data_IF_554614617530
#
_entry.id   IF_554614617530
#
_cell.length_a   1.000
_cell.length_b   1.000
_cell.length_c   1.000
_cell.angle_alpha   90.00
_cell.angle_beta   90.00
_cell.angle_gamma   90.00
#
_symmetry.space_group_name_H-M   'P 1'
#
loop_
_entity.id
_entity.type
_entity.pdbx_description
1 polymer ?
#
# COMPACT_ATOMS: atom_id res chain seq x y z
N UNK A 1 -31.74 1.10 18.84
CA UNK A 1 -32.66 0.29 19.96
C UNK A 1 -33.94 0.70 20.08
N UNK A 2 -34.87 0.02 20.18
CA UNK A 2 -36.48 -0.26 20.39
C UNK A 2 -37.02 1.22 21.01
N UNK A 3 -37.85 2.21 20.42
CA UNK A 3 -38.43 3.28 21.23
C UNK A 3 -40.07 2.88 21.40
N UNK A 4 -39.88 2.77 23.13
CA UNK A 4 -41.66 2.57 23.46
C UNK A 4 -42.35 3.73 24.14
N UNK A 5 -43.05 3.76 23.36
CA UNK A 5 -44.24 4.89 23.78
C UNK A 5 -45.23 4.97 24.33
N UNK A 6 -46.19 5.84 25.04
CA UNK A 6 -47.17 5.63 25.18
C UNK A 6 -48.14 6.66 24.62
N UNK A 7 -49.41 5.89 23.78
CA UNK A 7 -50.34 7.26 23.00
C UNK A 7 -51.39 7.02 23.58
N UNK A 8 -52.22 7.50 23.89
CA UNK A 8 -53.46 7.55 24.61
C UNK A 8 -53.70 5.95 25.10
N UNK A 9 -54.42 5.17 24.89
CA UNK A 9 -54.45 3.92 25.61
C UNK A 9 -53.63 2.92 24.84
N UNK A 10 -52.68 3.15 23.96
CA UNK A 10 -51.75 1.74 23.15
C UNK A 10 -50.09 2.32 23.52
N UNK A 11 -49.88 1.37 23.45
CA UNK A 11 -48.05 1.43 23.62
C UNK A 11 -47.45 1.30 22.21
N UNK A 12 -47.21 2.26 21.60
CA UNK A 12 -46.60 2.45 20.00
C UNK A 12 -44.88 2.23 20.26
N UNK A 13 -44.74 0.64 19.24
CA UNK A 13 -43.21 0.39 19.61
C UNK A 13 -42.75 0.91 17.94
N UNK A 14 -41.17 1.08 18.02
CA UNK A 14 -40.66 1.61 16.81
C UNK A 14 -39.22 0.99 17.08
N UNK A 15 -38.71 0.44 16.07
CA UNK A 15 -37.45 -0.12 15.73
C UNK A 15 -37.20 0.78 15.15
N UNK A 16 -35.94 1.29 14.66
CA UNK A 16 -34.95 1.56 13.47
C UNK A 16 -33.61 1.36 13.77
N UNK A 17 -32.93 0.78 12.54
CA UNK A 17 -31.59 0.25 12.70
C UNK A 17 -31.10 1.06 11.46
N UNK A 18 -29.79 1.30 11.72
CA UNK A 18 -28.72 1.87 10.74
C UNK A 18 -28.51 1.36 9.52
N UNK A 19 -29.22 0.06 9.10
CA UNK A 19 -29.58 -0.75 8.15
C UNK A 19 -30.67 -0.30 7.07
N UNK A 20 -31.30 0.46 7.63
CA UNK A 20 -32.37 1.33 6.80
C UNK A 20 -33.74 0.36 7.55
N UNK A 21 -33.62 -0.61 8.35
CA UNK A 21 -34.59 -1.44 8.88
C UNK A 21 -35.68 -0.92 9.73
N UNK A 22 -36.56 -0.83 9.43
CA UNK A 22 -38.17 0.14 10.55
C UNK A 22 -39.21 -1.13 10.42
N UNK A 23 -39.62 -0.98 11.69
CA UNK A 23 -40.55 -1.49 11.87
C UNK A 23 -41.48 -0.50 13.05
N UNK A 24 -42.60 -0.93 12.88
CA UNK A 24 -43.93 -0.10 13.99
C UNK A 24 -44.92 -1.01 14.34
N UNK A 25 -45.30 -0.94 15.71
CA UNK A 25 -46.60 -1.56 16.33
C UNK A 25 -47.34 -1.10 17.15
N UNK A 26 -48.59 -1.18 17.55
CA UNK A 26 -48.75 -0.61 18.74
C UNK A 26 -49.58 -1.87 19.30
N UNK A 27 -49.53 -1.98 20.80
CA UNK A 27 -49.94 -2.58 21.33
C UNK A 27 -50.52 -2.03 22.57
N UNK A 28 -51.55 -2.83 23.29
CA UNK A 28 -52.74 -2.46 24.59
C UNK A 28 -51.86 -2.81 25.98
N UNK A 29 -51.22 -3.60 26.16
CA UNK A 29 -50.29 -3.92 27.02
C UNK A 29 -48.66 -3.72 27.01
N UNK A 30 -48.57 -2.79 27.86
CA UNK A 30 -47.05 -2.56 27.82
C UNK A 30 -46.15 -3.87 27.45
N UNK A 31 -46.54 -4.95 28.71
CA UNK A 31 -45.62 -6.39 28.31
C UNK A 31 -45.21 -7.03 26.74
N UNK A 32 -46.54 -6.82 25.83
CA UNK A 32 -46.47 -7.81 24.39
C UNK A 32 -45.97 -6.55 23.64
N UNK A 33 -45.98 -4.86 24.18
CA UNK A 33 -44.96 -4.37 23.45
C UNK A 33 -43.54 -4.51 23.60
N UNK A 34 -42.80 -4.64 24.73
CA UNK A 34 -41.68 -5.21 25.02
C UNK A 34 -41.11 -6.35 24.94
N UNK A 35 -42.41 -7.34 24.31
CA UNK A 35 -41.67 -8.28 23.70
C UNK A 35 -41.68 -8.12 22.46
N UNK A 36 -42.64 -8.17 21.12
CA UNK A 36 -42.83 -7.44 20.43
C UNK A 36 -41.29 -6.25 20.02
N UNK A 37 -41.00 -5.93 20.29
CA UNK A 37 -39.69 -4.83 20.70
C UNK A 37 -38.57 -5.85 20.12
N UNK A 38 -38.57 -6.93 21.17
CA UNK A 38 -37.20 -7.35 21.31
C UNK A 38 -37.01 -8.57 20.35
N UNK A 39 -38.23 -9.23 20.10
CA UNK A 39 -38.64 -10.00 18.95
C UNK A 39 -38.17 -9.38 17.36
N UNK A 40 -38.47 -7.88 17.35
CA UNK A 40 -38.10 -7.02 16.28
C UNK A 40 -37.16 -6.74 15.99
N UNK A 41 -36.05 -6.35 17.26
CA UNK A 41 -34.85 -6.32 17.30
C UNK A 41 -34.01 -7.34 16.49
N UNK A 42 -34.68 -8.70 17.45
CA UNK A 42 -33.82 -9.86 17.12
C UNK A 42 -33.83 -10.06 15.85
N UNK A 43 -35.04 -9.84 15.31
CA UNK A 43 -35.44 -10.12 13.17
C UNK A 43 -34.58 -9.67 12.76
N UNK A 44 -34.64 -7.87 13.03
CA UNK A 44 -33.42 -6.74 12.03
C UNK A 44 -32.38 -7.25 12.32
N UNK A 45 -31.93 -7.69 13.77
CA UNK A 45 -30.66 -8.13 13.23
C UNK A 45 -30.18 -9.41 12.72
N UNK A 46 -30.98 -10.53 12.81
CA UNK A 46 -31.16 -12.17 11.89
C UNK A 46 -31.37 -11.26 10.58
N UNK A 47 -32.32 -10.62 9.94
CA UNK A 47 -32.50 -9.47 8.48
C UNK A 47 -30.79 -9.60 8.13
N UNK A 48 -30.58 -9.09 8.93
CA UNK A 48 -28.61 -8.15 8.69
C UNK A 48 -27.71 -9.29 8.54
N UNK A 49 -28.28 -10.39 9.13
CA UNK A 49 -27.36 -11.57 9.44
C UNK A 49 -28.22 -12.42 8.99
N UNK A 50 -28.42 -12.29 7.70
CA UNK A 50 -28.76 -13.30 6.94
C UNK A 50 -27.30 -14.45 6.73
N UNK A 51 -27.09 -15.21 7.72
CA UNK A 51 -26.43 -16.41 8.53
C UNK A 51 -27.37 -17.19 7.37
N UNK A 52 -27.03 -17.89 5.92
CA UNK A 52 -27.31 -19.07 5.82
C UNK A 52 -26.31 -20.07 6.14
N UNK A 53 -26.50 -20.61 6.95
CA UNK A 53 -25.47 -21.88 7.38
C UNK A 53 -25.52 -22.99 6.17
N UNK A 54 -26.30 -23.28 5.27
CA UNK A 54 -26.21 -23.96 4.23
C UNK A 54 -25.59 -23.60 3.16
N UNK A 55 -25.55 -21.88 3.09
CA UNK A 55 -24.76 -21.17 1.91
C UNK A 55 -23.41 -21.67 2.34
N UNK A 56 -23.12 -21.12 3.46
CA UNK A 56 -21.50 -21.33 4.15
C UNK A 56 -20.97 -22.78 4.10
N UNK A 57 -21.88 -23.53 4.48
CA UNK A 57 -21.62 -24.92 4.03
C UNK A 57 -20.63 -25.62 2.67
N UNK A 58 -21.48 -24.61 1.72
CA UNK A 58 -21.33 -25.27 0.45
C UNK A 58 -20.23 -24.41 -0.44
N UNK A 59 -20.05 -23.02 -0.12
CA UNK A 59 -19.29 -21.93 -0.25
C UNK A 59 -17.93 -22.67 0.48
N UNK A 60 -16.52 -22.55 -0.55
CA UNK A 60 -15.08 -22.24 0.13
C UNK A 60 -14.77 -20.87 -0.36
N UNK A 61 -13.58 -20.69 0.17
CA UNK A 61 -12.71 -19.36 0.40
C UNK A 61 -11.92 -19.08 -0.75
N UNK A 62 -11.78 -20.23 -1.84
CA UNK A 62 -11.22 -20.27 -2.82
C UNK A 62 -12.76 -19.82 -4.04
N UNK A 63 -13.52 -19.87 -3.96
CA UNK A 63 -14.71 -19.53 -4.58
C UNK A 63 -14.79 -17.87 -4.64
N UNK A 64 -14.32 -17.28 -3.32
CA UNK A 64 -14.58 -16.01 -2.82
C UNK A 64 -13.31 -15.43 -3.62
N UNK A 65 -12.43 -15.84 -3.48
CA UNK A 65 -11.14 -15.59 -4.19
C UNK A 65 -10.76 -15.34 -5.90
N UNK A 66 -11.57 -16.35 -6.18
CA UNK A 66 -11.46 -16.70 -7.39
C UNK A 66 -13.17 -14.90 -7.79
N UNK A 67 -14.14 -15.22 -7.46
CA UNK A 67 -14.78 -14.01 -8.09
C UNK A 67 -14.41 -12.52 -7.42
N UNK A 68 -13.31 -12.55 -6.08
CA UNK A 68 -13.10 -11.39 -6.02
C UNK A 68 -11.61 -10.81 -6.99
N UNK A 69 -11.11 -11.80 -7.64
CA UNK A 69 -10.40 -11.66 -8.60
C UNK A 69 -11.19 -11.21 -9.81
N UNK A 70 -12.15 -11.83 -10.71
CA UNK A 70 -12.44 -11.53 -11.51
C UNK A 70 -13.57 -10.08 -11.66
N UNK A 71 -13.86 -10.06 -10.66
CA UNK A 71 -15.02 -8.77 -10.14
C UNK A 71 -14.42 -7.48 -9.67
N UNK A 72 -13.58 -7.54 -8.79
CA UNK A 72 -12.77 -6.49 -7.85
C UNK A 72 -11.20 -6.22 -8.67
N UNK A 73 -10.78 -6.99 -8.73
CA UNK A 73 -9.45 -7.21 -9.02
C UNK A 73 -9.32 -5.89 -10.58
N UNK A 74 -9.97 -6.43 -11.11
CA UNK A 74 -9.81 -5.77 -12.90
C UNK A 74 -9.71 -4.19 -12.67
N UNK A 75 -10.83 -3.71 -11.65
CA UNK A 75 -10.64 -1.73 -11.42
C UNK A 75 -9.20 -1.23 -10.90
N UNK A 76 -8.29 -1.97 -10.15
CA UNK A 76 -7.01 -1.47 -9.29
C UNK A 76 -5.84 -1.51 -10.39
N UNK A 77 -5.63 -0.52 -9.82
CA UNK A 77 -4.49 0.08 -10.58
C UNK A 77 -3.26 -1.21 -10.62
N UNK A 78 -3.07 -1.80 -9.23
CA UNK A 78 -2.76 -2.96 -8.74
C UNK A 78 -2.62 -4.50 -9.13
N UNK A 79 -3.48 -4.65 -10.01
CA UNK A 79 -4.77 -5.95 -10.61
C UNK A 79 -3.47 -6.91 -11.14
N UNK A 80 -2.38 -6.85 -11.85
CA UNK A 80 -0.87 -7.69 -11.88
C UNK A 80 -0.55 -8.21 -10.63
N UNK A 81 -0.46 -7.30 -9.89
CA UNK A 81 0.49 -7.99 -8.37
C UNK A 81 -0.78 -8.50 -7.76
N UNK A 82 -2.05 -7.77 -7.79
CA UNK A 82 -2.76 -8.80 -7.04
C UNK A 82 -2.79 -10.06 -7.52
N UNK A 83 -3.26 -10.14 -8.63
CA UNK A 83 -3.40 -11.41 -9.07
C UNK A 83 -2.42 -12.67 -8.91
N UNK A 84 -1.09 -12.13 -8.79
CA UNK A 84 -0.30 -13.14 -8.38
C UNK A 84 -0.82 -13.21 -6.81
N UNK A 85 -0.60 -12.44 -5.94
CA UNK A 85 -1.17 -12.81 -4.31
C UNK A 85 -2.45 -13.46 -4.31
N UNK A 86 -3.09 -13.60 -5.52
CA UNK A 86 -4.60 -14.38 -4.99
C UNK A 86 -4.01 -15.39 -5.58
N UNK A 87 -3.16 -15.82 -6.73
CA UNK A 87 -3.12 -17.25 -7.13
C UNK A 87 -1.92 -17.74 -6.26
N UNK A 88 -1.49 -17.27 -5.51
CA UNK A 88 -0.70 -17.70 -4.31
C UNK A 88 -1.31 -17.92 -3.17
N UNK A 89 -2.21 -17.42 -3.10
CA UNK A 89 -3.59 -18.20 -1.57
C UNK A 89 -4.26 -19.21 -1.97
N UNK A 90 -4.86 -19.24 -3.71
CA UNK A 90 -5.48 -20.24 -3.80
C UNK A 90 -4.77 -21.52 -4.22
N UNK A 91 -3.60 -21.41 -4.09
CA UNK A 91 -2.51 -22.46 -4.01
C UNK A 91 -2.38 -23.45 -2.62
N UNK A 92 -2.95 -22.65 -1.68
CA UNK A 92 -2.58 -23.32 -0.54
C UNK A 92 -4.08 -23.83 0.49
N UNK A 93 -3.61 -24.41 1.16
CA UNK A 93 -4.94 -25.80 1.45
C UNK A 93 -6.20 -24.48 2.75
N UNK A 94 -5.65 -23.72 2.75
CA UNK A 94 -6.30 -22.72 3.72
C UNK A 94 -7.94 -21.80 2.10
N UNK A 95 -6.94 -22.15 1.16
CA UNK A 95 -8.60 -21.61 0.10
C UNK A 95 -9.50 -22.75 0.31
N UNK A 96 -9.41 -24.01 0.11
CA UNK A 96 -10.09 -25.06 0.06
C UNK A 96 -10.96 -25.36 1.39
N UNK A 97 -10.65 -24.57 2.30
CA UNK A 97 -11.36 -24.79 4.00
C UNK A 97 -13.18 -24.13 3.20
N UNK A 98 -14.40 -24.70 3.47
CA UNK A 98 -15.64 -24.01 3.47
C UNK A 98 -16.02 -22.79 4.24
N UNK A 99 -16.51 -22.12 4.15
CA UNK A 99 -16.45 -20.70 5.23
C UNK A 99 -17.33 -20.89 5.95
N UNK A 100 -18.12 -22.22 6.53
CA UNK A 100 -18.36 -22.66 7.89
C UNK A 100 -16.92 -23.11 8.64
N UNK A 101 -15.82 -23.03 8.56
CA UNK A 101 -14.92 -24.00 8.73
C UNK A 101 -13.90 -22.58 9.04
N UNK A 102 -14.13 -21.44 8.34
CA UNK A 102 -12.89 -20.32 8.29
C UNK A 102 -13.14 -19.52 9.31
N UNK A 103 -12.73 -20.00 10.36
CA UNK A 103 -12.46 -19.66 11.94
C UNK A 103 -11.19 -18.71 12.05
N UNK A 104 -11.13 -18.27 13.01
CA UNK A 104 -10.28 -17.07 13.23
C UNK A 104 -8.86 -18.08 13.99
N UNK A 105 -8.81 -19.23 14.33
CA UNK A 105 -8.00 -20.23 14.81
C UNK A 105 -7.65 -20.83 13.76
N UNK A 106 -8.27 -20.90 12.87
CA UNK A 106 -7.53 -21.48 11.68
C UNK A 106 -6.85 -20.41 10.87
N UNK A 107 -7.53 -18.97 10.78
CA UNK A 107 -6.30 -17.86 10.22
C UNK A 107 -5.19 -17.36 10.76
N UNK A 108 -5.30 -17.72 12.22
CA UNK A 108 -3.86 -17.80 12.89
C UNK A 108 -3.11 -18.66 12.95
N UNK A 109 -3.42 -20.46 12.31
CA UNK A 109 -2.69 -21.35 12.15
C UNK A 109 -2.12 -20.98 10.91
N UNK A 110 -2.69 -20.39 10.04
CA UNK A 110 -2.11 -20.09 8.54
C UNK A 110 -1.01 -19.23 8.78
N UNK A 111 -1.48 -17.70 9.68
CA UNK A 111 -0.41 -16.79 9.71
C UNK A 111 1.11 -17.41 10.21
N UNK A 112 0.69 -18.17 11.01
CA UNK A 112 1.87 -18.74 12.04
C UNK A 112 2.92 -19.46 11.05
N UNK A 113 1.79 -20.83 10.18
CA UNK A 113 2.61 -21.52 9.28
C UNK A 113 3.49 -19.98 8.41
N UNK A 114 2.66 -19.28 8.01
CA UNK A 114 3.44 -18.20 7.14
C UNK A 114 4.53 -17.73 7.31
N UNK A 115 4.44 -17.35 8.74
CA UNK A 115 5.60 -16.59 9.32
C UNK A 115 6.95 -17.20 9.37
N UNK A 116 6.85 -18.70 9.49
CA UNK A 116 7.93 -19.73 9.28
C UNK A 116 8.41 -19.57 8.18
N UNK A 117 7.74 -19.31 7.01
CA UNK A 117 8.19 -19.15 5.54
C UNK A 117 8.61 -18.05 4.98
N UNK A 118 8.02 -16.85 5.23
CA UNK A 118 8.21 -16.00 4.54
C UNK A 118 8.21 -14.45 5.96
N UNK A 119 8.60 -13.27 5.74
CA UNK A 119 8.72 -12.25 6.40
C UNK A 119 7.24 -11.02 6.72
N UNK A 120 7.42 -10.87 8.26
CA UNK A 120 5.87 -10.65 8.57
C UNK A 120 5.17 -9.53 7.48
N UNK A 121 5.96 -8.99 6.91
CA UNK A 121 5.19 -7.66 5.61
C UNK A 121 4.96 -8.65 4.64
N UNK A 122 5.07 -9.60 4.41
CA UNK A 122 4.38 -10.98 3.36
C UNK A 122 3.24 -11.07 4.06
N UNK A 123 3.03 -11.25 5.14
CA UNK A 123 1.83 -12.26 5.88
C UNK A 123 1.05 -11.13 5.92
N UNK A 124 1.30 -10.08 6.59
CA UNK A 124 0.14 -8.63 6.75
C UNK A 124 -0.69 -8.41 5.37
N UNK A 125 0.61 -8.47 4.01
CA UNK A 125 -0.58 -8.72 3.03
C UNK A 125 -1.40 -9.55 2.32
N UNK A 126 -0.91 -10.80 3.06
CA UNK A 126 -1.67 -11.64 2.65
C UNK A 126 -3.09 -11.54 3.38
N UNK A 127 -2.71 -11.18 5.19
CA UNK A 127 -4.13 -11.47 6.06
C UNK A 127 -4.99 -9.94 5.27
N UNK A 128 -4.09 -8.84 4.78
CA UNK A 128 -5.26 -7.28 4.26
C UNK A 128 -5.70 -7.89 3.44
N UNK A 129 -5.38 -8.44 2.34
CA UNK A 129 -5.84 -9.40 1.29
C UNK A 129 -6.99 -10.27 1.59
N UNK A 130 -7.14 -11.30 2.36
CA UNK A 130 -7.62 -11.77 2.90
C UNK A 130 -9.42 -11.47 3.54
N UNK A 131 -8.41 -9.97 4.19
CA UNK A 131 -9.69 -9.09 5.46
C UNK A 131 -10.65 -8.56 3.94
N UNK A 132 -10.06 -7.97 3.00
CA UNK A 132 -10.75 -7.44 2.19
C UNK A 132 -12.10 -8.07 1.47
N UNK A 133 -11.45 -9.56 1.21
CA UNK A 133 -12.20 -10.33 0.10
C UNK A 133 -13.32 -10.83 0.45
N UNK A 134 -13.07 -10.94 2.23
CA UNK A 134 -14.12 -11.53 3.13
C UNK A 134 -14.95 -9.97 3.61
N UNK A 135 -14.50 -8.70 3.59
CA UNK A 135 -15.59 -7.99 4.13
C UNK A 135 -16.47 -7.58 2.37
N UNK A 136 -15.64 -8.06 1.20
CA UNK A 136 -16.60 -7.61 -0.11
C UNK A 136 -17.32 -8.63 -0.09
N UNK A 137 -16.85 -9.52 0.38
CA UNK A 137 -17.90 -11.41 0.54
C UNK A 137 -19.21 -10.83 1.45
N UNK A 138 -18.85 -10.19 2.46
CA UNK A 138 -20.25 -10.18 3.59
C UNK A 138 -21.15 -8.63 2.89
N UNK A 139 -20.42 -7.60 2.57
CA UNK A 139 -21.41 -6.53 2.52
C UNK A 139 -21.80 -5.95 0.55
N UNK A 140 -21.35 -6.92 0.11
CA UNK A 140 -21.55 -6.34 -1.60
C UNK A 140 -22.12 -7.96 -2.01
N UNK A 141 -21.56 -9.35 -1.82
CA UNK A 141 -21.94 -10.44 -2.17
C UNK A 141 -23.33 -10.94 -1.49
N UNK A 142 -23.57 -10.39 -0.16
CA UNK A 142 -24.70 -10.92 0.58
C UNK A 142 -24.20 -12.36 1.10
N UNK A 143 -23.03 -12.59 1.28
CA UNK A 143 -22.49 -14.11 2.02
C UNK A 143 -22.50 -13.92 3.65
N UNK A 144 -23.47 -14.60 4.04
CA UNK A 144 -24.08 -14.98 5.05
C UNK A 144 -22.62 -14.73 6.66
N UNK A 145 -21.93 -14.19 6.49
CA UNK A 145 -20.45 -13.99 7.83
C UNK A 145 -21.38 -13.22 8.45
N UNK A 146 -21.40 -13.73 9.27
CA UNK A 146 -21.57 -12.90 10.76
C UNK A 146 -20.85 -11.74 10.85
N UNK A 147 -19.66 -12.04 11.12
CA UNK A 147 -17.99 -11.16 10.83
C UNK A 147 -16.88 -12.07 10.06
N UNK A 148 -16.06 -10.63 9.91
CA UNK A 148 -14.94 -11.19 9.72
C UNK A 148 -13.84 -11.48 9.77
N UNK A 149 -13.57 -12.88 10.48
CA UNK A 149 -12.94 -13.37 10.85
C UNK A 149 -11.49 -13.02 10.68
N UNK A 150 -10.70 -12.57 9.77
CA UNK A 150 -9.66 -11.89 9.65
C UNK A 150 -9.56 -10.64 11.19
N UNK A 151 -10.45 -10.05 11.24
CA UNK A 151 -10.25 -9.01 12.20
C UNK A 151 -10.04 -8.96 13.84
N UNK A 152 -10.30 -10.67 13.68
CA UNK A 152 -9.92 -11.32 15.34
C UNK A 152 -8.39 -11.99 15.50
N UNK A 153 -7.72 -11.82 14.13
CA UNK A 153 -6.60 -12.83 14.22
C UNK A 153 -5.14 -10.89 14.61
N UNK A 154 -4.38 -11.65 15.28
CA UNK A 154 -3.30 -10.44 15.42
C UNK A 154 -2.63 -10.72 14.57
N UNK A 155 -2.19 -9.18 13.94
CA UNK A 155 -1.36 -9.10 12.60
C UNK A 155 -0.07 -8.68 13.33
N UNK A 156 0.74 -9.81 12.69
CA UNK A 156 2.47 -9.68 12.82
C UNK A 156 3.11 -8.31 13.16
N UNK A 157 3.72 -8.06 13.69
CA UNK A 157 4.74 -6.71 13.49
C UNK A 157 5.76 -6.51 12.15
N UNK A 158 5.07 -5.61 11.55
CA UNK A 158 6.06 -5.78 9.97
C UNK A 158 7.85 -5.09 10.37
N UNK A 159 8.02 -5.19 11.71
CA UNK A 159 9.22 -4.33 11.72
C UNK A 159 9.52 -3.15 11.39
N UNK A 160 10.89 -3.22 12.31
CA UNK A 160 11.16 -1.05 12.21
C UNK A 160 11.48 -1.24 10.03
N UNK A 161 11.11 0.06 10.08
CA UNK A 161 11.36 0.38 8.18
C UNK A 161 12.61 0.17 8.41
N UNK A 162 13.43 0.19 6.66
CA UNK A 162 14.66 -0.02 6.59
C UNK A 162 15.11 1.75 6.33
N UNK A 163 16.22 1.64 6.98
CA UNK A 163 16.77 2.94 7.17
C UNK A 163 18.90 3.31 6.25
N UNK A 164 18.65 2.27 5.45
CA UNK A 164 20.03 2.07 4.85
C UNK A 164 20.19 3.46 3.94
N UNK A 165 21.38 3.48 4.11
CA UNK A 165 22.48 4.82 3.71
C UNK A 165 23.47 3.91 2.38
N UNK A 166 23.59 5.37 2.21
CA UNK A 166 25.05 4.39 1.36
C UNK A 166 26.15 5.73 2.00
N UNK A 167 27.48 4.96 2.83
CA UNK A 167 28.25 5.78 2.94
C UNK A 167 29.26 5.86 1.74
N UNK A 168 29.87 6.89 1.82
CA UNK A 168 31.54 7.15 1.05
C UNK A 168 31.94 6.41 0.55
N UNK A 169 32.66 5.52 1.12
CA UNK A 169 33.10 4.56 0.26
C UNK A 169 32.61 3.48 -0.70
N UNK A 170 31.51 3.15 -0.19
CA UNK A 170 30.31 2.56 -0.70
C UNK A 170 29.86 3.42 -1.93
N UNK A 171 29.19 4.05 -1.80
CA UNK A 171 28.91 5.02 -3.54
C UNK A 171 30.73 5.29 -4.37
N UNK A 172 31.78 5.11 -3.93
CA UNK A 172 33.14 5.43 -4.78
C UNK A 172 33.41 4.14 -5.21
N UNK A 173 32.93 2.64 -4.42
CA UNK A 173 33.59 1.73 -4.63
C UNK A 173 32.22 1.32 -6.36
N UNK A 174 30.90 1.99 -5.81
CA UNK A 174 30.04 1.88 -7.36
C UNK A 174 30.53 2.99 -8.03
N UNK A 175 31.30 4.01 -8.01
CA UNK A 175 31.38 4.52 -9.27
C UNK A 175 32.75 3.89 -9.54
N UNK A 176 33.56 3.43 -9.26
CA UNK A 176 34.31 2.94 -9.24
C UNK A 176 34.13 1.62 -10.60
N UNK A 177 33.02 0.70 -10.51
CA UNK A 177 32.64 -0.20 -10.38
C UNK A 177 31.53 0.06 -11.85
N UNK A 178 31.00 1.16 -12.07
CA UNK A 178 30.19 1.77 -13.34
C UNK A 178 31.41 1.88 -14.36
N UNK A 179 32.88 2.26 -14.05
CA UNK A 179 33.76 2.56 -15.20
C UNK A 179 33.52 1.55 -16.15
N UNK A 180 33.83 0.23 -15.39
CA UNK A 180 33.94 -1.09 -15.74
C UNK A 180 32.46 -2.09 -16.59
N UNK A 181 31.37 -0.81 -16.33
CA UNK A 181 29.99 -0.97 -16.77
C UNK A 181 29.67 -0.76 -18.16
N UNK A 182 29.55 -1.89 -19.01
CA UNK A 182 29.00 -1.84 -20.24
C UNK A 182 27.93 -1.14 -20.59
N UNK A 183 26.53 -1.16 -19.70
CA UNK A 183 25.64 -0.78 -20.44
C UNK A 183 25.60 0.75 -20.12
N UNK A 184 25.76 1.91 -21.05
CA UNK A 184 25.75 3.11 -21.81
C UNK A 184 24.88 3.96 -20.24
N UNK A 185 23.23 3.82 -20.17
CA UNK A 185 22.72 4.33 -19.25
C UNK A 185 22.70 3.99 -17.75
N UNK A 186 23.39 2.74 -17.23
CA UNK A 186 23.31 2.54 -15.67
C UNK A 186 24.20 3.61 -14.91
N UNK A 187 25.22 4.46 -15.72
CA UNK A 187 25.99 5.53 -15.00
C UNK A 187 25.00 6.76 -14.25
N UNK A 188 24.05 7.08 -15.58
CA UNK A 188 23.18 8.41 -15.18
C UNK A 188 21.94 8.10 -14.55
N UNK A 189 21.46 6.68 -15.21
CA UNK A 189 20.52 6.38 -13.92
C UNK A 189 20.35 6.59 -12.51
N UNK A 190 21.67 5.82 -12.06
CA UNK A 190 22.04 5.75 -10.74
C UNK A 190 22.20 7.40 -10.22
N UNK A 191 23.58 8.01 -10.84
CA UNK A 191 23.15 9.33 -10.59
C UNK A 191 21.74 9.93 -10.73
N UNK A 192 21.30 10.40 -11.52
CA UNK A 192 20.17 10.77 -11.71
C UNK A 192 19.25 9.95 -10.54
N UNK A 193 18.75 9.23 -10.25
CA UNK A 193 18.10 8.68 -9.14
C UNK A 193 18.72 8.74 -7.86
N UNK A 194 20.22 8.99 -7.50
CA UNK A 194 20.16 9.68 -6.25
C UNK A 194 20.47 10.76 -5.97
N UNK A 195 20.15 11.91 -7.40
CA UNK A 195 19.83 13.45 -7.03
C UNK A 195 18.65 13.82 -7.26
N UNK A 196 17.99 12.97 -7.71
CA UNK A 196 15.81 13.36 -7.65
C UNK A 196 15.00 12.67 -6.38
N UNK A 197 15.93 11.72 -6.47
CA UNK A 197 14.56 10.65 -5.71
C UNK A 197 14.01 10.09 -6.22
N UNK A 198 13.75 9.61 -6.98
CA UNK A 198 12.34 9.47 -8.13
C UNK A 198 11.85 7.87 -7.66
N UNK A 199 11.12 7.59 -7.63
CA UNK A 199 11.26 5.86 -7.51
C UNK A 199 11.24 5.47 -9.30
N UNK A 200 11.82 4.09 -8.73
CA UNK A 200 12.46 3.67 -10.21
C UNK A 200 11.25 3.25 -11.39
N UNK A 201 10.36 3.17 -10.91
CA UNK A 201 9.30 3.33 -12.26
C UNK A 201 9.08 4.86 -12.65
N UNK A 202 9.13 5.51 -11.99
CA UNK A 202 8.83 7.34 -12.73
C UNK A 202 10.27 7.00 -13.06
N UNK A 203 11.36 7.17 -13.02
CA UNK A 203 12.59 7.16 -13.69
C UNK A 203 12.52 6.69 -14.95
N UNK A 204 12.22 5.09 -15.18
CA UNK A 204 12.44 4.39 -16.26
C UNK A 204 11.50 4.97 -17.66
N UNK A 205 10.36 6.13 -16.31
CA UNK A 205 8.73 6.53 -17.52
C UNK A 205 9.15 7.96 -18.33
N UNK A 206 10.05 9.17 -17.53
CA UNK A 206 10.27 10.38 -17.91
C UNK A 206 10.75 10.41 -19.21
N UNK A 207 10.33 11.51 -19.84
CA UNK A 207 10.39 11.52 -21.48
C UNK A 207 11.03 12.81 -21.65
N UNK A 208 12.13 13.09 -22.77
CA UNK A 208 12.57 14.53 -22.76
C UNK A 208 11.60 15.48 -22.89
N UNK A 209 10.71 15.51 -23.42
CA UNK A 209 9.18 16.39 -23.58
C UNK A 209 8.76 17.04 -22.03
N UNK A 210 9.19 16.08 -21.30
CA UNK A 210 9.58 16.27 -19.57
C UNK A 210 10.12 17.42 -19.03
N UNK A 211 11.30 17.27 -19.73
CA UNK A 211 12.73 18.30 -19.09
C UNK A 211 12.41 19.60 -19.14
N UNK A 212 12.72 20.28 -18.71
CA UNK A 212 12.93 21.71 -19.25
C UNK A 212 14.04 22.45 -18.28
N UNK A 213 14.98 22.54 -19.34
CA UNK A 213 16.43 22.90 -19.25
C UNK A 213 16.55 23.83 -18.81
N UNK A 214 16.06 25.13 -19.00
CA UNK A 214 16.14 26.34 -18.96
C UNK A 214 15.34 27.16 -17.63
N UNK A 215 14.18 26.43 -16.75
CA UNK A 215 13.54 26.40 -15.80
C UNK A 215 14.29 25.60 -15.09
N UNK A 216 15.39 24.35 -15.12
CA UNK A 216 15.68 23.05 -14.49
C UNK A 216 14.58 21.88 -13.65
N UNK A 217 13.46 21.87 -14.45
CA UNK A 217 12.52 21.07 -13.95
C UNK A 217 12.25 20.01 -14.64
N UNK A 218 12.18 19.10 -13.85
CA UNK A 218 11.42 17.86 -14.83
C UNK A 218 9.81 17.64 -14.30
N UNK A 219 8.84 16.99 -15.49
CA UNK A 219 7.55 16.74 -14.80
C UNK A 219 7.25 15.15 -14.90
N UNK A 220 6.79 14.99 -13.88
CA UNK A 220 6.38 13.60 -13.39
C UNK A 220 5.04 13.38 -14.00
N UNK A 221 4.67 13.02 -14.95
CA UNK A 221 3.35 12.85 -15.29
C UNK A 221 2.34 11.74 -14.88
N UNK A 222 3.18 10.93 -14.26
CA UNK A 222 1.91 9.35 -14.30
C UNK A 222 3.98 8.60 -12.41
N UNK A 223 2.66 9.30 -11.60
CA UNK A 223 3.50 8.96 -10.02
C UNK A 223 2.46 7.46 -9.82
N UNK A 224 3.37 6.73 -8.80
CA UNK A 224 2.55 5.10 -8.15
C UNK A 224 1.14 5.48 -7.81
N UNK A 225 1.02 7.00 -7.35
CA UNK A 225 -0.08 7.23 -6.64
C UNK A 225 -1.22 8.33 -7.61
N UNK A 226 -1.23 8.23 -9.41
CA UNK A 226 -1.94 9.04 -9.68
C UNK A 226 -1.48 10.42 -9.59
N UNK A 227 -1.00 10.98 -9.22
CA UNK A 227 -0.72 12.79 -9.05
C UNK A 227 0.59 13.25 -10.19
N UNK A 228 0.44 13.62 -10.80
CA UNK A 228 1.61 14.40 -11.27
C UNK A 228 2.47 15.69 -10.26
N UNK A 229 3.69 15.40 -10.98
CA UNK A 229 4.42 16.50 -9.99
C UNK A 229 5.20 17.11 -10.81
N UNK A 230 5.86 18.75 -10.88
CA UNK A 230 6.94 18.89 -10.97
C UNK A 230 8.40 18.83 -9.90
N UNK A 231 9.24 18.12 -10.61
CA UNK A 231 10.78 18.21 -9.08
C UNK A 231 11.64 19.40 -10.08
N UNK A 232 12.33 19.95 -9.04
CA UNK A 232 13.49 20.81 -9.49
C UNK A 232 14.83 20.18 -9.45
N UNK A 233 15.42 20.38 -10.61
CA UNK A 233 16.87 19.47 -10.84
C UNK A 233 18.01 20.38 -10.47
N UNK A 234 18.67 19.61 -9.37
CA UNK A 234 20.45 20.26 -9.61
C UNK A 234 21.21 20.19 -10.65
N UNK A 235 22.41 20.84 -10.65
CA UNK A 235 23.13 20.64 -11.76
C UNK A 235 24.16 19.25 -12.08
N UNK A 236 23.99 18.63 -10.67
CA UNK A 236 24.31 17.17 -10.79
C UNK A 236 23.73 16.38 -11.15
N UNK A 237 22.26 16.88 -11.17
CA UNK A 237 20.91 15.84 -12.12
C UNK A 237 20.90 16.11 -13.60
N UNK A 238 21.25 17.34 -13.88
CA UNK A 238 21.53 17.39 -15.07
C UNK A 238 22.78 16.96 -15.96
N UNK A 239 23.93 17.04 -15.24
CA UNK A 239 25.43 16.69 -15.31
C UNK A 239 25.28 15.45 -16.03
N UNK A 240 23.88 14.03 -15.03
CA UNK A 240 24.03 13.11 -15.07
C UNK A 240 22.70 13.03 -16.41
N UNK A 241 22.43 13.79 -17.11
CA UNK A 241 21.68 13.76 -18.50
C UNK A 241 22.54 14.37 -19.73
N UNK A 242 23.60 14.99 -19.38
CA UNK A 242 24.47 15.37 -20.39
C UNK A 242 25.07 14.14 -21.42
N UNK A 243 25.42 13.29 -20.75
CA UNK A 243 26.20 12.00 -21.52
C UNK A 243 24.97 10.99 -22.03
N UNK A 244 23.02 11.17 -22.04
CA UNK A 244 22.50 10.17 -22.58
C UNK A 244 22.41 10.80 -23.65
N UNK A 245 22.20 9.99 -25.16
CA UNK A 245 21.69 10.10 -26.20
C UNK A 245 20.39 10.44 -26.16
N UNK A 246 19.82 11.50 -27.13
CA UNK A 246 18.67 11.32 -27.61
C UNK A 246 18.82 10.54 -28.98
N UNK A 247 17.58 9.92 -29.14
CA UNK A 247 17.32 9.04 -29.98
C UNK A 247 15.78 9.57 -30.75
N UNK A 248 15.34 9.98 -31.74
CA UNK A 248 14.28 10.25 -32.44
C UNK A 248 12.99 9.22 -32.15
N UNK A 249 13.18 7.96 -32.43
CA UNK A 249 12.36 6.78 -32.32
C UNK A 249 12.21 6.73 -30.76
N UNK A 250 12.71 7.36 -29.27
CA UNK A 250 12.87 7.17 -28.57
C UNK A 250 12.52 8.24 -27.30
N UNK A 251 11.04 8.49 -27.15
CA UNK A 251 10.99 9.75 -26.24
C UNK A 251 11.73 9.48 -24.93
N UNK A 252 11.97 8.16 -24.31
CA UNK A 252 11.85 8.04 -23.06
C UNK A 252 13.51 8.72 -22.68
N UNK A 253 14.12 9.19 -21.93
CA UNK A 253 15.42 9.67 -21.29
C UNK A 253 16.10 8.30 -20.84
N UNK A 254 15.54 7.10 -20.48
CA UNK A 254 15.96 6.45 -19.77
C UNK A 254 15.28 4.56 -20.28
N UNK A 255 15.41 4.21 -21.56
CA UNK A 255 14.96 3.37 -22.48
C UNK A 255 15.87 1.83 -21.96
N UNK A 256 15.14 1.55 -21.17
CA UNK A 256 15.72 0.22 -20.26
C UNK A 256 14.16 -0.34 -19.23
N UNK A 257 14.02 -1.51 -19.53
CA UNK A 257 12.89 -2.37 -18.68
C UNK A 257 13.27 -2.04 -17.10
N UNK A 258 12.74 -2.03 -16.53
CA UNK A 258 12.85 -2.62 -14.54
C UNK A 258 13.50 -3.80 -14.85
N UNK A 259 13.18 -5.47 -15.53
CA UNK A 259 14.09 -5.86 -15.09
C UNK A 259 15.80 -6.17 -15.36
N UNK A 260 15.90 -5.31 -16.57
CA UNK A 260 16.99 -4.69 -17.69
C UNK A 260 17.70 -3.86 -16.53
N UNK A 261 17.12 -3.03 -15.48
CA UNK A 261 17.60 -2.32 -14.82
C UNK A 261 18.00 -2.88 -13.14
N UNK A 262 17.39 -4.01 -12.83
CA UNK A 262 17.35 -4.81 -11.61
C UNK A 262 18.52 -5.34 -11.91
N UNK A 263 18.76 -6.42 -12.76
CA UNK A 263 20.02 -6.86 -13.30
C UNK A 263 21.13 -6.58 -13.11
N UNK A 264 21.01 -4.94 -14.22
CA UNK A 264 22.44 -4.51 -14.13
C UNK A 264 22.80 -3.83 -12.93
N UNK A 265 21.76 -3.44 -11.93
CA UNK A 265 22.34 -3.32 -10.68
C UNK A 265 22.70 -4.34 -9.84
N UNK A 266 22.02 -5.71 -9.78
CA UNK A 266 22.85 -6.62 -8.77
C UNK A 266 24.01 -6.92 -9.73
N UNK A 267 24.60 -6.83 -10.89
CA UNK A 267 25.44 -6.95 -11.11
C UNK A 267 26.77 -6.17 -11.13
N UNK A 268 26.27 -4.80 -10.87
CA UNK A 268 27.39 -3.87 -10.01
C UNK A 268 26.76 -3.90 -8.62
N UNK A 269 26.61 -4.10 -8.07
CA UNK A 269 26.69 -4.58 -6.60
C UNK A 269 27.64 -5.51 -6.23
N UNK A 270 28.08 -6.57 -6.83
CA UNK A 270 28.38 -7.41 -6.89
C UNK A 270 29.72 -7.31 -7.52
N UNK A 271 30.47 -6.46 -8.22
CA UNK A 271 31.25 -6.16 -8.85
C UNK A 271 31.92 -4.95 -7.85
N UNK A 272 30.83 -4.23 -7.30
CA UNK A 272 31.87 -3.10 -5.96
C UNK A 272 31.90 -3.83 -4.64
N UNK A 273 31.48 -5.20 -4.32
CA UNK A 273 31.46 -5.68 -3.23
C UNK A 273 30.65 -5.58 -2.29
N UNK A 274 29.52 -4.94 -2.67
CA UNK A 274 28.29 -4.73 -1.81
C UNK A 274 27.18 -5.49 -2.25
N UNK A 275 26.92 -6.10 -0.46
CA UNK A 275 25.80 -7.38 -0.90
C UNK A 275 24.25 -6.59 -0.21
N UNK A 276 24.38 -5.82 0.58
CA UNK A 276 23.04 -5.37 1.41
C UNK A 276 22.61 -3.97 0.96
N UNK A 277 22.34 -3.36 -0.57
CA UNK A 277 22.51 -2.26 -0.96
C UNK A 277 20.86 -2.42 -1.95
N UNK A 278 19.74 -1.85 -1.98
CA UNK A 278 18.68 -1.97 -2.94
C UNK A 278 18.99 -1.14 -3.80
N UNK A 279 17.96 -1.11 -4.78
CA UNK A 279 17.97 0.27 -5.79
C UNK A 279 17.30 1.41 -5.33
N UNK A 280 16.30 0.98 -4.04
CA UNK A 280 15.69 1.51 -3.47
C UNK A 280 15.74 2.43 -2.48
N UNK A 281 17.13 2.25 -2.12
CA UNK A 281 17.78 3.06 -1.06
C UNK A 281 18.67 4.06 -1.23
N UNK A 282 18.78 4.14 -2.76
CA UNK A 282 19.41 5.21 -3.52
C UNK A 282 18.05 6.64 -3.03
N UNK A 283 17.08 5.91 -3.26
CA UNK A 283 16.16 7.21 -2.86
C UNK A 283 15.74 7.42 -1.56
N UNK A 284 16.13 6.56 -0.53
CA UNK A 284 16.27 6.98 1.01
C UNK A 284 17.64 8.06 0.82
N UNK A 285 18.47 7.51 0.51
CA UNK A 285 19.82 8.41 0.22
C UNK A 285 19.69 10.36 -0.17
N UNK A 286 18.66 9.90 -1.26
CA UNK A 286 18.49 10.70 -2.10
C UNK A 286 17.42 12.09 -1.33
N UNK A 287 16.69 11.72 -0.45
CA UNK A 287 15.59 12.00 0.65
C UNK A 287 16.44 12.41 1.74
N UNK A 288 17.72 11.93 2.45
CA UNK A 288 17.93 11.89 3.50
C UNK A 288 18.88 13.80 3.07
N UNK A 289 19.62 13.64 1.58
CA UNK A 289 20.79 14.73 1.24
C UNK A 289 19.95 15.88 0.96
N UNK A 290 18.69 15.82 0.57
CA UNK A 290 17.72 17.20 0.21
C UNK A 290 17.60 17.65 1.53
N UNK A 291 17.09 16.84 2.60
CA UNK A 291 17.04 17.62 4.03
C UNK A 291 18.48 18.01 4.55
N UNK A 292 20.00 17.36 4.07
CA UNK A 292 21.15 17.85 4.64
C UNK A 292 21.65 19.42 4.05
N UNK A 293 20.83 19.24 2.74
CA UNK A 293 20.83 20.70 1.97
C UNK A 293 19.93 21.82 2.53
N UNK A 294 19.62 21.65 3.39
CA UNK A 294 18.10 21.95 4.40
C UNK A 294 16.86 22.60 3.60
N UNK A 295 16.35 21.79 2.73
CA UNK A 295 15.05 21.65 2.53
C UNK A 295 14.17 21.10 3.22
N UNK A 296 13.07 22.23 3.41
CA UNK A 296 11.90 21.34 4.51
C UNK A 296 10.92 20.58 3.73
N UNK A 297 10.25 20.18 4.81
CA UNK A 297 9.57 18.83 4.40
C UNK A 297 8.70 19.13 3.32
N UNK A 298 7.77 19.99 3.46
CA UNK A 298 7.27 20.45 2.01
C UNK A 298 7.96 19.90 0.80
N UNK A 299 8.96 21.37 0.26
CA UNK A 299 9.71 20.82 -0.39
C UNK A 299 10.27 19.65 -0.90
N UNK A 300 10.64 18.57 0.13
CA UNK A 300 10.84 17.63 0.20
C UNK A 300 10.02 16.63 -0.36
N UNK A 301 8.85 16.95 0.26
CA UNK A 301 7.68 16.36 -0.19
C UNK A 301 6.97 16.49 -2.05
N UNK A 302 7.72 17.96 -2.23
CA UNK A 302 7.09 17.86 -3.68
C UNK A 302 8.42 17.22 -4.51
N UNK A 303 9.47 17.47 -4.06
CA UNK A 303 10.48 16.47 -4.75
C UNK A 303 10.15 14.67 -4.61
N UNK A 304 9.84 14.45 -3.58
CA UNK A 304 9.95 12.94 -3.70
C UNK A 304 8.52 12.58 -3.99
N UNK A 305 7.51 13.28 -3.79
CA UNK A 305 6.18 13.05 -3.72
C UNK A 305 5.52 11.90 -2.67
N UNK A 306 5.82 12.20 -1.70
CA UNK A 306 5.47 11.84 -0.60
C UNK A 306 3.86 12.79 -0.14
N UNK A 307 2.76 11.70 0.06
CA UNK A 307 1.70 13.13 0.11
C UNK A 307 1.24 13.23 1.99
N UNK A 308 1.61 11.74 2.64
CA UNK A 308 2.02 12.08 3.85
C UNK A 308 3.25 12.60 4.74
N UNK A 309 2.92 13.47 5.13
CA UNK A 309 4.58 14.30 5.90
C UNK A 309 4.95 13.46 6.98
N UNK A 310 4.52 12.73 7.60
CA UNK A 310 4.97 11.63 8.67
C UNK A 310 5.42 10.67 8.28
N UNK A 311 5.65 10.38 6.73
CA UNK A 311 6.94 9.64 6.38
C UNK A 311 8.40 10.19 6.00
N UNK A 312 7.96 11.23 6.19
CA UNK A 312 9.65 12.36 6.18
C UNK A 312 10.33 12.88 6.94
N UNK A 313 9.75 12.24 8.17
CA UNK A 313 10.11 12.91 9.40
C UNK A 313 11.18 11.69 10.06
N UNK A 314 11.31 10.47 9.35
CA UNK A 314 12.53 9.64 9.37
C UNK A 314 13.70 10.12 8.88
N UNK A 315 13.51 11.13 8.31
CA UNK A 315 15.02 11.43 7.51
C UNK A 315 15.32 12.68 7.92
N UNK A 316 14.48 13.65 8.67
CA UNK A 316 14.95 14.89 9.42
C UNK A 316 16.30 15.44 10.20
N UNK A 317 16.22 13.91 11.12
CA UNK A 317 16.81 13.92 12.36
C UNK A 317 17.27 15.24 12.91
N UNK A 318 16.84 16.04 13.13
CA UNK A 318 16.67 17.89 13.33
C UNK A 318 18.00 17.54 15.02
N UNK A 319 18.93 18.61 15.02
CA UNK A 319 19.75 18.67 15.66
C UNK A 319 19.32 19.56 17.04
N UNK A 320 19.04 19.78 18.22
CA UNK A 320 18.79 20.77 18.76
C UNK A 320 19.60 22.08 18.83
N UNK A 321 21.67 21.61 18.29
CA UNK A 321 22.13 23.05 17.92
C UNK A 321 22.07 23.45 16.97
N UNK A 322 20.97 23.06 15.71
CA UNK A 322 21.22 23.20 14.16
C UNK A 322 20.19 24.55 14.79
N UNK A 323 18.92 23.86 15.33
CA UNK A 323 17.83 24.56 15.92
C UNK A 323 18.28 26.01 16.85
N UNK A 324 19.27 25.73 17.68
CA UNK A 324 19.89 27.18 18.37
C UNK A 324 20.51 28.09 17.62
N UNK A 325 21.13 27.46 16.69
CA UNK A 325 22.02 28.39 15.44
C UNK A 325 20.68 28.87 14.80
N UNK A 326 19.63 28.47 14.23
CA UNK A 326 18.52 29.16 13.27
C UNK A 326 17.92 29.89 14.25
N UNK A 327 17.22 29.60 15.68
CA UNK A 327 16.80 30.77 16.84
C UNK A 327 17.97 31.62 16.81
N UNK A 328 19.08 31.58 16.75
CA UNK A 328 20.09 32.80 16.88
C UNK A 328 20.24 33.80 15.21
N UNK A 329 19.27 33.64 14.64
CA UNK A 329 20.12 33.67 12.89
C UNK A 329 20.93 33.88 12.69
N UNK A 330 21.79 32.52 12.80
CA UNK A 330 22.74 32.54 12.11
C UNK A 330 22.64 31.03 11.23
#
# INVERSE_FOLDING_TARGET
MATIRKRGMRWQVQVRRSNGYRASRSFLLRADAERWAREAEAEADRRFLRIDPTQLAKLRLSDLLRRYEASVTPAKRSAATERQFLAALLARPLAQLRLVDLTPRRLADYRDERLSRVRPASVLRELALLQHVLEVARREWGVGLADNPCRMVAKPSAGPSRQRRIGPAEWAALCEALQRCRHPLLGAVLRFAIETGMRRSELLRVEWRDLDEASRTLRIRMAKNGHPRTIALSEAALAALAGVQRHEDEARIFPMSANALRLAWERLKRRAGIEDLRFHDLRHEAISRLFEKGLNVPEVAVMSGHRDPRMLFRYTHPRPEDIARKLAGR
#
